data_IF_038570607610
#
_entry.id   IF_038570607610
#
_cell.length_a   1.000
_cell.length_b   1.000
_cell.length_c   1.000
_cell.angle_alpha   90.00
_cell.angle_beta   90.00
_cell.angle_gamma   90.00
#
_symmetry.space_group_name_H-M   'P 1'
#
loop_
_entity.id
_entity.type
_entity.pdbx_description
1 polymer ?
#
# COMPACT_ATOMS: atom_id res chain seq x y z
N UNK A 1 -0.24 4.29 23.18
CA UNK A 1 -0.65 4.68 22.10
C UNK A 1 0.11 4.13 21.22
N UNK A 2 1.53 4.79 21.08
CA UNK A 2 2.91 4.19 20.24
C UNK A 2 2.92 2.58 20.42
N UNK A 3 2.79 1.60 21.49
CA UNK A 3 2.48 0.43 21.60
C UNK A 3 2.13 -0.02 20.73
N UNK A 4 0.61 0.73 20.39
CA UNK A 4 -0.14 0.02 19.75
C UNK A 4 -0.61 -0.34 18.14
N UNK A 5 0.51 1.12 18.07
CA UNK A 5 0.91 1.48 16.18
C UNK A 5 2.43 0.45 15.95
N UNK A 6 3.05 0.31 16.86
CA UNK A 6 4.44 -0.60 16.56
C UNK A 6 3.77 -2.38 16.38
N UNK A 7 3.00 -2.70 17.27
CA UNK A 7 2.46 -3.72 16.90
C UNK A 7 2.04 -4.04 15.72
N UNK A 8 1.06 -3.16 14.89
CA UNK A 8 0.28 -2.77 13.88
C UNK A 8 1.31 -3.08 12.96
N UNK A 9 2.71 -2.04 12.93
CA UNK A 9 3.72 -2.00 12.01
C UNK A 9 4.49 -3.55 11.82
N UNK A 10 4.40 -3.92 13.09
CA UNK A 10 5.97 -5.40 13.04
C UNK A 10 4.64 -6.62 12.62
N UNK A 11 3.45 -6.59 12.98
CA UNK A 11 2.43 -7.43 11.76
C UNK A 11 2.39 -7.29 10.70
N UNK A 12 2.16 -6.11 9.66
CA UNK A 12 2.59 -5.73 8.69
C UNK A 12 3.96 -6.03 7.64
N UNK A 13 5.09 -6.03 8.82
CA UNK A 13 6.63 -6.48 8.23
C UNK A 13 6.61 -7.95 8.26
N UNK A 14 5.79 -8.38 9.32
CA UNK A 14 6.12 -10.03 9.69
C UNK A 14 5.40 -10.42 8.08
N UNK A 15 3.82 -9.99 7.77
CA UNK A 15 3.08 -10.37 6.52
C UNK A 15 3.45 -10.33 5.49
N UNK A 16 4.62 -9.10 5.67
CA UNK A 16 4.92 -8.70 4.14
C UNK A 16 6.17 -9.20 3.74
N UNK A 17 7.25 -9.69 4.77
CA UNK A 17 8.43 -10.33 4.84
C UNK A 17 7.53 -12.05 4.12
N UNK A 18 6.87 -12.62 5.02
CA UNK A 18 6.06 -13.97 4.45
C UNK A 18 5.97 -14.06 3.36
N UNK A 19 5.49 -13.26 2.44
CA UNK A 19 4.82 -13.14 1.33
C UNK A 19 6.60 -12.72 0.57
N UNK A 20 7.10 -11.84 1.26
CA UNK A 20 8.57 -11.91 -0.31
C UNK A 20 9.76 -13.03 -0.15
N UNK A 21 9.42 -14.07 1.26
CA UNK A 21 10.16 -15.32 0.78
C UNK A 21 8.82 -16.63 0.67
N UNK A 22 8.27 -16.20 0.70
CA UNK A 22 7.10 -17.24 0.41
C UNK A 22 6.37 -16.75 -0.88
N UNK A 23 6.14 -16.71 -2.52
CA UNK A 23 5.65 -15.88 -3.01
C UNK A 23 4.42 -16.59 -3.41
N UNK A 24 2.98 -16.08 -3.60
CA UNK A 24 2.01 -16.71 -4.03
C UNK A 24 2.33 -18.00 -5.30
N UNK A 25 1.90 -18.87 -5.05
CA UNK A 25 2.40 -19.76 -5.98
C UNK A 25 3.65 -20.37 -5.81
N UNK A 26 4.30 -20.34 -4.63
CA UNK A 26 5.31 -20.78 -4.41
C UNK A 26 6.81 -20.72 -4.81
N UNK A 27 7.75 -21.63 -4.86
CA UNK A 27 8.77 -21.92 -5.52
C UNK A 27 8.95 -23.08 -6.23
N UNK A 28 9.79 -23.46 -7.67
CA UNK A 28 10.27 -24.64 -7.62
C UNK A 28 10.79 -25.04 -7.61
N UNK A 29 10.42 -26.46 -6.51
CA UNK A 29 11.43 -27.24 -5.70
C UNK A 29 12.63 -28.20 -6.62
N UNK A 30 12.11 -28.47 -7.62
CA UNK A 30 13.51 -28.97 -8.27
C UNK A 30 13.63 -28.06 -9.76
N UNK A 31 15.05 -28.50 -10.18
CA UNK A 31 15.42 -27.94 -11.26
C UNK A 31 15.27 -28.72 -12.54
N UNK A 32 14.11 -28.35 -13.63
CA UNK A 32 13.75 -28.91 -14.63
C UNK A 32 14.12 -27.81 -15.95
N UNK A 33 14.30 -29.18 -16.78
CA UNK A 33 14.04 -28.37 -18.36
C UNK A 33 13.26 -28.87 -19.24
N UNK A 34 12.64 -28.12 -20.54
CA UNK A 34 11.47 -28.64 -21.49
C UNK A 34 12.04 -29.53 -22.36
N UNK A 35 12.07 -30.14 -23.15
CA UNK A 35 12.45 -30.90 -23.74
C UNK A 35 11.34 -30.82 -24.76
N UNK A 36 11.60 -30.10 -26.39
CA UNK A 36 10.80 -29.66 -27.04
C UNK A 36 10.41 -31.42 -28.17
N UNK A 37 11.37 -32.11 -28.32
CA UNK A 37 11.15 -32.98 -28.67
C UNK A 37 10.32 -34.30 -28.13
N UNK A 38 10.23 -33.98 -26.70
CA UNK A 38 9.24 -34.82 -26.38
C UNK A 38 7.96 -34.11 -25.88
N UNK A 39 7.86 -33.30 -25.92
CA UNK A 39 6.65 -32.27 -25.25
C UNK A 39 6.81 -32.36 -24.01
N UNK A 40 8.35 -32.96 -22.95
CA UNK A 40 7.62 -33.04 -21.60
C UNK A 40 8.60 -31.84 -20.61
N UNK A 41 8.45 -31.97 -19.57
CA UNK A 41 9.45 -31.76 -18.59
C UNK A 41 10.31 -32.52 -17.94
N UNK A 42 11.79 -32.13 -17.98
CA UNK A 42 12.56 -33.56 -17.42
C UNK A 42 13.66 -33.12 -16.82
N UNK A 43 13.57 -33.86 -15.96
CA UNK A 43 14.17 -33.66 -14.61
C UNK A 43 15.19 -33.94 -14.62
N UNK A 44 16.29 -33.35 -14.41
CA UNK A 44 18.44 -33.62 -14.53
C UNK A 44 18.34 -34.25 -13.03
N UNK A 45 18.91 -35.46 -13.00
CA UNK A 45 19.64 -35.78 -12.06
C UNK A 45 21.07 -36.11 -11.63
N UNK A 46 21.77 -35.27 -12.74
CA UNK A 46 23.29 -34.87 -12.67
C UNK A 46 23.38 -33.81 -13.27
N UNK A 47 24.31 -32.72 -12.58
CA UNK A 47 24.18 -31.71 -13.03
C UNK A 47 24.38 -31.08 -14.27
N UNK A 48 23.63 -29.57 -13.99
CA UNK A 48 23.36 -29.17 -15.65
C UNK A 48 24.81 -28.97 -16.76
N UNK A 49 24.93 -30.17 -17.22
CA UNK A 49 26.04 -29.96 -18.36
C UNK A 49 25.51 -28.92 -19.11
N UNK A 50 26.06 -27.93 -18.83
CA UNK A 50 25.61 -26.51 -19.91
C UNK A 50 25.89 -26.37 -20.89
N UNK A 51 27.03 -27.26 -21.52
CA UNK A 51 27.23 -27.79 -22.91
C UNK A 51 25.76 -28.94 -23.45
N UNK A 52 25.19 -29.09 -22.74
CA UNK A 52 23.76 -30.29 -23.64
C UNK A 52 22.95 -29.14 -23.66
N UNK A 53 22.63 -27.98 -22.42
CA UNK A 53 21.48 -26.72 -23.04
C UNK A 53 21.89 -26.09 -24.07
N UNK A 54 23.11 -26.00 -24.63
CA UNK A 54 23.30 -25.10 -25.85
C UNK A 54 22.91 -25.91 -27.10
N UNK A 55 22.50 -27.61 -27.10
CA UNK A 55 22.21 -28.23 -27.98
C UNK A 55 20.47 -27.60 -28.37
N UNK A 56 19.96 -27.47 -29.47
CA UNK A 56 18.71 -26.93 -30.22
C UNK A 56 17.10 -27.22 -29.42
N UNK A 57 17.51 -28.63 -28.35
CA UNK A 57 15.86 -29.21 -28.32
C UNK A 57 15.63 -28.63 -26.38
N UNK A 58 15.98 -27.67 -25.99
CA UNK A 58 15.60 -26.47 -24.99
C UNK A 58 15.01 -26.09 -24.83
N UNK A 59 13.89 -25.49 -24.91
CA UNK A 59 13.66 -24.10 -24.87
C UNK A 59 13.21 -22.90 -23.55
N UNK A 60 13.01 -24.04 -22.71
CA UNK A 60 12.89 -23.67 -21.02
C UNK A 60 13.48 -24.39 -20.33
N UNK A 61 13.70 -23.06 -18.92
CA UNK A 61 14.42 -23.87 -17.95
C UNK A 61 14.20 -23.21 -16.70
N UNK A 62 13.48 -24.26 -15.55
CA UNK A 62 13.42 -23.87 -14.16
C UNK A 62 14.08 -23.89 -13.52
N UNK A 63 14.86 -23.05 -12.71
CA UNK A 63 15.61 -23.70 -11.63
C UNK A 63 14.85 -23.56 -10.12
N UNK A 64 15.25 -24.97 -9.38
CA UNK A 64 15.05 -24.84 -7.76
C UNK A 64 14.89 -23.55 -7.06
N UNK A 65 13.92 -23.39 -6.64
CA UNK A 65 14.01 -21.85 -5.76
C UNK A 65 13.67 -20.89 -6.68
N UNK A 66 13.04 -20.41 -7.76
CA UNK A 66 12.51 -19.94 -8.67
C UNK A 66 10.96 -19.50 -8.49
N UNK A 67 10.13 -18.57 -8.32
CA UNK A 67 9.20 -18.19 -7.93
C UNK A 67 8.33 -18.72 -8.76
N UNK A 68 6.80 -19.60 -9.11
CA UNK A 68 6.29 -20.17 -10.02
C UNK A 68 5.35 -19.38 -10.77
N UNK A 69 5.18 -17.86 -9.83
CA UNK A 69 4.55 -17.03 -10.37
C UNK A 69 5.62 -16.32 -11.45
N UNK A 70 6.78 -16.19 -11.22
CA UNK A 70 7.74 -15.13 -12.05
C UNK A 70 7.83 -15.83 -13.43
N UNK A 71 7.84 -17.73 -13.56
CA UNK A 71 7.85 -18.04 -14.84
C UNK A 71 6.42 -17.71 -15.56
N UNK A 72 5.15 -17.85 -15.11
CA UNK A 72 3.98 -18.11 -15.54
C UNK A 72 3.80 -16.60 -15.74
N UNK A 73 3.55 -16.14 -14.91
CA UNK A 73 3.04 -14.08 -14.94
C UNK A 73 4.26 -13.45 -14.29
N UNK A 74 5.10 -12.89 -14.52
CA UNK A 74 6.08 -11.82 -14.74
C UNK A 74 5.74 -10.62 -14.23
N UNK A 75 4.63 -9.95 -14.98
CA UNK A 75 3.88 -8.42 -14.64
C UNK A 75 3.38 -8.85 -13.16
N UNK A 76 2.72 -9.91 -12.84
CA UNK A 76 1.76 -9.89 -11.68
C UNK A 76 2.78 -9.89 -10.79
N UNK A 77 3.67 -11.36 -10.81
CA UNK A 77 4.59 -11.08 -10.15
C UNK A 77 5.88 -9.98 -9.69
N UNK A 78 5.96 -9.36 -10.46
CA UNK A 78 6.71 -7.31 -10.16
C UNK A 78 5.88 -6.33 -9.52
N UNK A 79 4.53 -6.44 -9.53
CA UNK A 79 3.27 -5.31 -9.20
C UNK A 79 3.53 -6.28 -7.49
N UNK A 80 3.30 -7.23 -7.50
CA UNK A 80 2.96 -8.34 -6.16
C UNK A 80 4.55 -7.98 -5.01
N UNK A 81 5.67 -7.95 -5.79
CA UNK A 81 6.37 -7.75 -5.14
C UNK A 81 6.82 -6.64 -4.69
N UNK A 82 6.76 -5.99 -5.86
CA UNK A 82 6.73 -4.42 -5.88
C UNK A 82 6.01 -3.97 -4.63
N UNK A 83 4.71 -4.19 -4.50
CA UNK A 83 3.61 -3.75 -3.54
C UNK A 83 4.25 -4.12 -1.93
N UNK A 84 4.57 -5.52 -2.30
CA UNK A 84 5.00 -5.93 -1.13
C UNK A 84 6.30 -5.16 0.01
N UNK A 85 7.53 -5.12 -1.29
CA UNK A 85 8.64 -4.27 -0.31
C UNK A 85 8.13 -3.09 -0.29
N UNK A 86 7.06 -2.14 -1.02
CA UNK A 86 7.00 -1.07 -0.08
C UNK A 86 6.48 -0.98 0.99
N UNK A 87 5.59 -1.84 1.14
CA UNK A 87 4.91 -2.06 2.27
C UNK A 87 5.68 -2.04 3.50
N UNK A 88 6.58 -3.09 3.38
CA UNK A 88 7.54 -3.92 4.69
C UNK A 88 8.04 -2.37 4.44
N UNK A 89 8.73 -1.84 3.42
CA UNK A 89 9.80 -0.61 3.97
C UNK A 89 9.05 0.25 4.38
N UNK A 90 7.64 0.64 4.65
CA UNK A 90 6.99 1.84 5.30
C UNK A 90 6.57 1.35 6.51
N UNK A 91 6.56 0.03 6.78
CA UNK A 91 6.36 -0.57 8.02
C UNK A 91 7.72 -0.64 8.73
N UNK A 92 8.56 -0.81 8.66
CA UNK A 92 10.30 -0.97 8.88
C UNK A 92 10.22 1.13 9.83
N UNK A 93 9.85 1.92 8.23
CA UNK A 93 10.26 2.84 8.70
C UNK A 93 8.97 3.92 9.92
N UNK A 94 7.91 3.14 9.97
CA UNK A 94 7.12 3.58 11.01
C UNK A 94 7.93 2.78 12.71
N UNK A 95 8.25 1.49 12.69
CA UNK A 95 9.24 1.18 13.50
C UNK A 95 10.18 1.70 14.12
N UNK A 96 10.75 2.36 13.27
CA UNK A 96 11.88 3.11 13.30
C UNK A 96 11.92 4.72 14.21
N UNK A 97 10.76 5.53 13.30
CA UNK A 97 10.30 6.32 13.71
C UNK A 97 9.89 6.20 15.19
N UNK A 98 8.77 5.27 15.42
CA UNK A 98 8.42 4.99 16.89
C UNK A 98 9.81 4.60 18.03
N UNK A 99 10.38 4.42 18.07
CA UNK A 99 11.81 3.73 18.13
C UNK A 99 12.64 4.91 19.06
N UNK A 100 13.14 5.89 17.53
CA UNK A 100 14.36 6.93 17.37
C UNK A 100 13.74 8.02 18.72
N UNK A 101 12.58 7.72 19.92
CA UNK A 101 12.34 8.60 20.60
C UNK A 101 12.47 10.47 20.48
N UNK A 102 12.23 10.42 19.13
CA UNK A 102 11.62 11.54 18.82
C UNK A 102 10.52 12.43 19.37
N UNK A 103 10.47 13.58 19.44
CA UNK A 103 9.65 14.12 20.11
C UNK A 103 8.16 14.53 19.62
N UNK A 104 6.73 13.06 19.78
CA UNK A 104 6.46 12.80 18.89
C UNK A 104 4.71 13.75 19.49
N UNK A 105 5.13 14.85 20.36
CA UNK A 105 4.30 15.91 20.26
C UNK A 105 4.40 16.96 19.26
N UNK A 106 4.96 16.59 18.74
CA UNK A 106 5.01 17.27 16.70
C UNK A 106 4.12 17.43 16.13
N UNK A 107 3.24 18.18 15.49
CA UNK A 107 2.32 18.04 14.97
C UNK A 107 2.62 17.34 13.45
N UNK A 108 3.98 17.74 13.15
CA UNK A 108 3.99 17.19 11.56
C UNK A 108 4.44 15.67 12.16
N UNK A 109 5.27 15.36 13.12
CA UNK A 109 5.96 13.65 13.35
C UNK A 109 4.65 12.72 12.94
N UNK A 110 3.68 13.49 13.81
CA UNK A 110 2.02 12.57 13.80
C UNK A 110 1.83 12.25 12.33
N UNK A 111 1.64 13.67 11.33
CA UNK A 111 1.65 13.59 10.41
C UNK A 111 2.08 12.76 8.81
N UNK A 112 3.19 12.42 9.43
CA UNK A 112 4.28 11.54 8.11
C UNK A 112 3.93 10.29 8.94
N UNK A 113 4.02 9.86 10.32
CA UNK A 113 3.61 8.58 10.63
C UNK A 113 2.22 7.96 10.16
N UNK A 114 1.27 8.49 9.83
CA UNK A 114 -0.18 8.72 9.30
C UNK A 114 -0.34 8.43 7.82
N UNK A 115 1.25 9.56 7.23
CA UNK A 115 1.00 8.89 5.66
C UNK A 115 1.57 7.34 5.54
N UNK A 116 2.97 7.30 5.95
CA UNK A 116 3.47 6.10 6.16
C UNK A 116 2.92 4.87 6.34
N UNK A 117 2.25 4.97 7.44
CA UNK A 117 0.59 4.08 8.02
C UNK A 117 -0.36 3.97 6.46
N UNK A 118 -0.63 5.37 5.70
CA UNK A 118 -1.32 4.82 4.87
C UNK A 118 -0.80 4.01 3.72
N UNK A 119 0.54 4.46 2.97
CA UNK A 119 1.23 3.79 1.90
C UNK A 119 1.26 2.43 2.67
N UNK A 120 1.54 1.89 3.96
CA UNK A 120 1.72 0.92 4.70
C UNK A 120 0.59 -0.66 3.93
N UNK A 121 -0.58 0.32 5.04
CA UNK A 121 -1.93 -0.38 4.63
C UNK A 121 -2.31 -0.45 2.99
N UNK A 122 -2.36 0.19 2.19
CA UNK A 122 -2.69 0.81 0.96
C UNK A 122 -1.74 -0.80 -0.33
N UNK A 123 -0.24 -0.75 0.42
CA UNK A 123 0.63 -1.35 -0.42
C UNK A 123 0.36 -2.73 0.09
N UNK A 124 -0.22 -3.38 0.93
CA UNK A 124 -0.92 -4.85 1.55
C UNK A 124 -1.66 -5.18 1.22
N UNK A 125 -2.54 -3.87 1.29
CA UNK A 125 -3.86 -4.76 0.61
C UNK A 125 -4.10 -4.81 -0.97
N UNK A 126 -2.68 -3.96 -2.04
CA UNK A 126 -2.53 -4.28 -2.96
C UNK A 126 -2.29 -5.78 -3.34
N UNK A 127 -0.86 -6.06 -2.57
CA UNK A 127 -0.18 -7.25 -2.67
C UNK A 127 -1.35 -8.53 -2.86
N UNK A 128 -2.11 -8.40 -1.44
CA UNK A 128 -2.98 -9.35 -1.66
C UNK A 128 -4.08 -9.60 -2.04
N UNK A 129 -4.30 -8.36 -3.00
CA UNK A 129 -5.50 -8.57 -4.00
C UNK A 129 -5.01 -8.89 -5.21
N UNK A 130 -3.59 -8.69 -5.49
CA UNK A 130 -3.11 -9.19 -6.61
C UNK A 130 -3.02 -11.11 -6.28
N UNK A 131 -2.46 -10.82 -5.59
CA UNK A 131 -2.05 -12.17 -5.05
C UNK A 131 -3.25 -13.54 -5.21
N UNK A 132 -4.12 -13.25 -4.42
CA UNK A 132 -5.60 -13.83 -4.67
C UNK A 132 -5.94 -13.82 -5.96
N UNK A 133 -5.80 -12.67 -7.00
CA UNK A 133 -6.07 -12.91 -8.02
C UNK A 133 -5.26 -13.99 -9.10
N UNK A 134 -3.94 -13.96 -9.00
CA UNK A 134 -2.98 -14.99 -9.63
C UNK A 134 -3.46 -16.28 -8.74
N UNK A 135 -3.71 -16.23 -7.87
CA UNK A 135 -4.10 -18.19 -6.87
C UNK A 135 -5.51 -18.56 -7.39
N UNK A 136 -6.42 -17.40 -7.71
CA UNK A 136 -7.25 -18.41 -7.83
C UNK A 136 -7.05 -18.65 -9.61
N UNK A 137 -7.02 -18.12 -10.58
CA UNK A 137 -6.46 -18.23 -11.67
C UNK A 137 -5.68 -19.31 -11.94
N UNK A 138 -4.74 -19.83 -11.25
CA UNK A 138 -4.28 -21.61 -11.04
C UNK A 138 -5.54 -22.41 -10.81
N UNK A 139 -6.26 -22.26 -9.90
CA UNK A 139 -7.54 -22.63 -9.54
C UNK A 139 -7.92 -23.43 -10.80
N UNK A 140 -8.81 -22.44 -11.65
CA UNK A 140 -9.91 -22.10 -12.94
C UNK A 140 -8.80 -22.94 -14.17
N UNK A 141 -7.23 -23.18 -14.35
CA UNK A 141 -6.66 -23.70 -15.06
C UNK A 141 -6.44 -24.96 -15.02
N UNK A 142 -6.20 -24.95 -13.60
CA UNK A 142 -5.80 -26.74 -12.97
C UNK A 142 -7.49 -27.21 -13.44
N UNK A 143 -8.41 -26.52 -12.95
CA UNK A 143 -9.51 -27.67 -13.45
C UNK A 143 -10.00 -27.76 -15.21
N UNK A 144 -9.14 -27.19 -15.98
CA UNK A 144 -9.09 -27.29 -17.01
C UNK A 144 -8.49 -28.94 -17.75
N UNK A 145 -7.41 -29.03 -17.19
CA UNK A 145 -6.60 -29.71 -17.66
C UNK A 145 -6.81 -31.09 -16.86
N UNK A 146 -7.75 -31.16 -15.82
CA UNK A 146 -8.28 -32.24 -14.80
C UNK A 146 -9.51 -32.21 -15.03
N UNK A 147 -10.49 -33.46 -15.66
CA UNK A 147 -11.73 -33.53 -15.59
C UNK A 147 -12.33 -34.20 -13.90
N UNK A 148 -12.11 -33.22 -13.31
CA UNK A 148 -12.92 -33.51 -12.07
C UNK A 148 -14.31 -32.78 -12.55
N UNK A 149 -14.96 -33.90 -11.37
CA UNK A 149 -16.72 -33.79 -11.15
C UNK A 149 -17.32 -32.55 -11.43
N UNK A 150 -17.85 -31.64 -11.87
CA UNK A 150 -18.58 -30.26 -12.32
C UNK A 150 -19.19 -29.47 -11.05
N UNK A 151 -19.43 -30.19 -9.89
CA UNK A 151 -19.73 -30.26 -9.35
C UNK A 151 -19.01 -29.86 -7.51
N UNK A 152 -17.57 -29.83 -7.69
CA UNK A 152 -16.68 -29.22 -7.00
C UNK A 152 -16.19 -27.63 -7.34
N UNK A 153 -16.91 -27.74 -8.60
CA UNK A 153 -15.57 -26.56 -9.31
C UNK A 153 -16.70 -25.46 -9.86
N UNK A 154 -16.74 -24.06 -8.91
CA UNK A 154 -17.16 -22.98 -8.74
C UNK A 154 -16.67 -22.30 -10.55
N UNK A 155 -17.96 -22.30 -11.30
CA UNK A 155 -17.76 -22.05 -12.46
C UNK A 155 -18.55 -20.45 -12.39
N UNK A 156 -17.22 -19.53 -12.50
CA UNK A 156 -17.70 -18.26 -12.40
C UNK A 156 -16.29 -17.45 -12.91
N UNK A 157 -16.09 -17.88 -14.08
CA UNK A 157 -14.42 -17.48 -14.55
C UNK A 157 -14.61 -15.62 -14.96
N UNK A 158 -15.53 -15.09 -14.91
CA UNK A 158 -16.06 -13.61 -15.04
C UNK A 158 -15.82 -13.05 -13.45
N UNK A 159 -16.50 -13.67 -12.26
CA UNK A 159 -16.42 -12.69 -11.21
C UNK A 159 -15.15 -12.54 -10.05
N UNK A 160 -14.10 -13.84 -10.58
CA UNK A 160 -13.07 -13.37 -9.44
C UNK A 160 -11.97 -12.27 -10.13
N UNK A 161 -11.81 -11.91 -10.99
CA UNK A 161 -10.96 -10.48 -11.44
C UNK A 161 -11.87 -9.24 -10.89
N UNK A 162 -13.09 -9.72 -11.65
CA UNK A 162 -14.15 -8.68 -10.73
C UNK A 162 -14.66 -8.28 -9.44
N UNK A 163 -14.23 -9.02 -8.35
CA UNK A 163 -14.60 -9.41 -7.13
C UNK A 163 -13.16 -8.73 -6.40
N UNK A 164 -12.12 -9.02 -7.14
CA UNK A 164 -10.34 -8.30 -6.74
C UNK A 164 -10.78 -6.99 -7.28
N UNK A 165 -11.00 -6.07 -8.42
CA UNK A 165 -11.00 -5.20 -9.09
C UNK A 165 -12.18 -4.13 -8.13
N UNK A 166 -13.21 -4.65 -7.44
CA UNK A 166 -14.57 -4.19 -6.77
C UNK A 166 -13.71 -4.09 -5.41
N UNK A 167 -12.80 -4.54 -4.91
CA UNK A 167 -12.61 -4.56 -3.44
C UNK A 167 -11.52 -3.38 -3.42
N UNK A 168 -10.60 -3.53 -4.81
CA UNK A 168 -9.28 -2.74 -4.52
C UNK A 168 -10.11 -1.08 -4.71
N UNK A 169 -11.35 -1.30 -5.22
CA UNK A 169 -12.12 0.14 -6.01
C UNK A 169 -12.69 0.52 -4.44
N UNK A 170 -13.19 -0.38 -3.75
CA UNK A 170 -14.23 0.05 -2.88
C UNK A 170 -12.71 0.28 -1.46
N UNK A 171 -11.62 -0.54 -1.24
CA UNK A 171 -10.61 0.58 -0.38
C UNK A 171 -10.43 1.63 -1.11
N UNK A 172 -10.03 1.79 -2.18
CA UNK A 172 -9.64 3.36 -2.28
C UNK A 172 -10.90 4.51 -2.33
N UNK A 173 -11.36 3.95 -2.35
CA UNK A 173 -13.44 4.99 -1.89
C UNK A 173 -12.98 5.29 -0.58
N UNK A 174 -12.84 4.11 0.18
CA UNK A 174 -13.11 3.98 2.06
C UNK A 174 -11.55 4.77 1.83
N UNK A 175 -10.31 4.89 1.23
CA UNK A 175 -9.14 5.75 1.60
C UNK A 175 -9.22 7.41 1.26
N UNK A 176 -10.46 7.45 0.04
CA UNK A 176 -10.59 8.87 -0.01
C UNK A 176 -11.48 9.65 1.07
N UNK A 177 -12.10 8.67 1.80
CA UNK A 177 -13.22 9.18 2.51
C UNK A 177 -12.72 9.22 3.66
N UNK A 178 -12.09 8.10 4.72
CA UNK A 178 -11.23 8.95 5.78
C UNK A 178 -10.00 9.85 5.20
N UNK A 179 -9.80 10.24 4.09
CA UNK A 179 -8.67 11.23 3.71
C UNK A 179 -9.49 12.57 3.53
N UNK A 180 -10.61 12.58 2.72
CA UNK A 180 -11.48 13.81 3.30
C UNK A 180 -11.70 14.30 4.43
N UNK A 181 -12.12 13.13 5.55
CA UNK A 181 -12.79 13.58 6.88
C UNK A 181 -11.43 14.01 7.47
N UNK A 182 -10.37 13.96 7.51
CA UNK A 182 -8.86 14.39 8.41
C UNK A 182 -8.79 15.50 7.54
N UNK A 183 -9.14 15.88 6.40
CA UNK A 183 -8.93 17.09 5.44
C UNK A 183 -9.99 18.29 6.02
N UNK A 184 -11.39 17.54 6.36
CA UNK A 184 -12.61 18.42 6.76
C UNK A 184 -12.53 18.70 8.00
N UNK A 185 -11.73 17.92 8.75
CA UNK A 185 -11.37 18.85 10.20
C UNK A 185 -9.99 19.71 10.34
N UNK A 186 -9.39 19.32 9.56
CA UNK A 186 -8.34 20.61 9.50
C UNK A 186 -8.63 21.69 9.15
N UNK A 187 -9.98 21.48 7.90
CA UNK A 187 -10.57 22.61 7.10
C UNK A 187 -11.26 23.34 8.51
N UNK A 188 -12.07 22.90 9.24
CA UNK A 188 -12.45 23.79 10.27
C UNK A 188 -12.02 24.28 11.29
N UNK A 189 -11.04 23.49 11.63
CA UNK A 189 -9.90 23.97 12.63
C UNK A 189 -9.24 25.21 12.46
N UNK A 190 -8.81 25.44 11.22
CA UNK A 190 -8.16 26.51 10.45
C UNK A 190 -9.49 27.43 10.55
N UNK A 191 -10.23 27.29 9.83
CA UNK A 191 -11.53 28.26 9.77
C UNK A 191 -12.03 28.67 11.24
N UNK A 192 -12.13 28.23 12.34
CA UNK A 192 -12.21 28.38 13.39
C UNK A 192 -11.29 29.42 14.42
N UNK A 193 -9.95 28.76 14.00
CA UNK A 193 -8.93 29.68 14.41
C UNK A 193 -9.13 31.19 13.70
N UNK A 194 -9.01 31.14 12.23
CA UNK A 194 -9.22 32.20 11.21
C UNK A 194 -10.58 33.13 12.50
N UNK A 195 -11.23 32.47 11.99
CA UNK A 195 -12.81 33.23 12.79
C UNK A 195 -13.11 33.67 14.21
N UNK A 196 -11.12 33.21 14.81
CA UNK A 196 -11.54 33.50 16.28
C UNK A 196 -10.36 34.79 16.42
N UNK A 197 -9.43 34.82 15.77
CA UNK A 197 -8.28 35.84 15.15
C UNK A 197 -8.70 37.22 14.46
N UNK A 198 -10.02 36.79 13.48
CA UNK A 198 -10.46 38.43 13.35
C UNK A 198 -11.90 38.66 14.15
N UNK A 199 -12.25 37.66 14.82
CA UNK A 199 -13.56 38.28 15.54
C UNK A 199 -13.29 39.52 16.72
N UNK A 200 -12.32 39.75 16.96
CA UNK A 200 -11.80 40.66 17.76
C UNK A 200 -11.50 42.33 16.79
N UNK A 201 -11.49 41.99 16.12
CA UNK A 201 -10.51 43.16 15.09
C UNK A 201 -12.05 43.48 14.66
N UNK A 202 -13.03 42.47 14.06
CA UNK A 202 -14.76 43.16 13.94
C UNK A 202 -15.02 43.84 14.84
N UNK A 203 -15.14 43.50 16.15
CA UNK A 203 -15.62 43.93 17.77
C UNK A 203 -15.28 45.25 17.56
N UNK A 204 -13.73 45.78 17.42
CA UNK A 204 -13.04 47.13 17.07
C UNK A 204 -14.07 47.94 16.17
N UNK A 205 -15.70 48.51 16.63
CA UNK A 205 -15.83 48.97 16.01
C UNK A 205 -15.26 50.99 16.00
N UNK A 206 -15.75 51.76 15.01
CA UNK A 206 -14.93 52.98 15.11
C UNK A 206 -14.91 53.87 16.04
N UNK A 207 -15.78 53.56 17.08
CA UNK A 207 -16.33 54.58 18.45
C UNK A 207 -14.71 54.89 19.03
N UNK A 208 -13.48 54.26 18.94
CA UNK A 208 -11.87 54.56 19.53
C UNK A 208 -11.43 55.58 18.71
N UNK A 209 -11.83 55.49 17.41
CA UNK A 209 -11.73 56.84 16.03
C UNK A 209 -11.73 57.99 17.08
N UNK A 210 -13.11 57.94 17.15
CA UNK A 210 -13.95 59.10 17.33
C UNK A 210 -13.78 59.84 18.64
N UNK A 211 -13.42 59.28 19.98
CA UNK A 211 -12.89 59.76 21.29
C UNK A 211 -11.21 60.16 21.35
N UNK A 212 -10.40 59.56 20.07
CA UNK A 212 -8.81 60.50 20.07
C UNK A 212 -9.21 61.44 19.22
N UNK A 213 -10.16 61.87 17.97
CA UNK A 213 -10.46 63.09 17.60
C UNK A 213 -11.01 64.41 18.40
N UNK A 214 -12.00 63.93 19.69
CA UNK A 214 -12.77 64.95 20.59
C UNK A 214 -12.16 65.44 21.48
N UNK A 215 -10.80 64.49 22.22
CA UNK A 215 -9.42 65.04 22.59
C UNK A 215 -8.98 66.01 22.14
N UNK A 216 -8.37 65.75 20.55
CA UNK A 216 -7.50 66.84 20.29
C UNK A 216 -8.28 68.39 20.06
N UNK A 217 -9.47 68.02 20.03
CA UNK A 217 -10.27 69.58 19.87
C UNK A 217 -10.39 70.38 21.08
N UNK A 218 -10.12 69.66 22.59
CA UNK A 218 -10.62 70.25 23.41
C UNK A 218 -9.54 71.19 24.25
N UNK A 219 -8.48 70.45 23.36
CA UNK A 219 -6.97 70.76 24.05
C UNK A 219 -6.05 72.33 23.43
N UNK A 220 -6.90 72.35 21.72
CA UNK A 220 -6.90 73.39 21.51
C UNK A 220 -7.10 74.78 21.51
N UNK A 221 -7.81 75.15 22.62
CA UNK A 221 -8.33 76.13 23.00
C UNK A 221 -7.37 77.64 23.50
N UNK A 222 -6.91 78.59 22.99
CA UNK A 222 -5.79 79.46 23.13
C UNK A 222 -6.48 80.46 24.32
N UNK A 223 -5.42 80.77 25.57
CA UNK A 223 -5.33 81.81 26.06
C UNK A 223 -4.69 82.87 24.98
N UNK A 224 -5.96 84.18 25.56
CA UNK A 224 -4.83 85.58 25.58
C UNK A 224 -6.64 86.36 26.33
#
# INVERSE_FOLDING_TARGET
MQSSLMVVASLIATVGFQVGVNPPGGVWQETKYFNETAGIWQQDEKDINFDLVYYDHVSKIRFAGMSVIADESPYEFRVILGSNTLGLLASMSIILLLRSGLPVKSRIFMWMLMVIMWVAISSMALTYAFAISYMTAVIEWFSTVVPLPKKVLVKDDISTYYITLWTVYGWFGLMALILFSHFVRLLLKYWKRRLYNVGPLLLRGPTKLIGMFKRRRMNGGVSI
#
